data_IF_203741780389
#
_entry.id   IF_203741780389
#
_cell.length_a   1.000
_cell.length_b   1.000
_cell.length_c   1.000
_cell.angle_alpha   90.00
_cell.angle_beta   90.00
_cell.angle_gamma   90.00
#
_symmetry.space_group_name_H-M   'P 1'
#
loop_
_entity.id
_entity.type
_entity.pdbx_description
1 polymer ?
#
# COMPACT_ATOMS: atom_id res chain seq x y z
N UNK A 1 7.78 15.13 -6.60
CA UNK A 1 8.11 13.99 -6.98
C UNK A 1 6.49 13.37 -7.32
N UNK A 2 6.52 12.59 -8.50
CA UNK A 2 4.95 12.35 -9.03
C UNK A 2 4.71 11.70 -8.48
N UNK A 3 3.35 10.83 -8.01
CA UNK A 3 1.85 10.34 -7.70
C UNK A 3 2.57 8.48 -7.61
N UNK A 4 2.93 8.09 -8.52
CA UNK A 4 3.41 6.84 -8.91
C UNK A 4 4.56 6.45 -7.88
N UNK A 5 5.72 7.47 -8.01
CA UNK A 5 6.72 7.08 -7.01
C UNK A 5 6.68 7.51 -5.45
N UNK A 6 5.38 8.72 -4.96
CA UNK A 6 5.03 8.57 -3.47
C UNK A 6 4.49 6.73 -3.43
N UNK A 7 3.40 6.49 -3.89
CA UNK A 7 3.06 5.36 -3.78
C UNK A 7 4.31 4.28 -3.92
N UNK A 8 5.29 4.32 -4.28
CA UNK A 8 5.48 3.09 -4.33
C UNK A 8 7.04 3.03 -3.12
N UNK A 9 7.49 4.60 -2.52
CA UNK A 9 8.38 4.42 -1.58
C UNK A 9 7.49 4.70 -0.29
N UNK A 10 6.18 4.83 -0.12
CA UNK A 10 5.02 4.79 0.84
C UNK A 10 4.75 3.78 0.71
N UNK A 11 4.34 2.37 0.00
CA UNK A 11 4.22 1.25 -0.05
C UNK A 11 5.32 0.38 0.74
N UNK A 12 6.63 0.80 0.42
CA UNK A 12 7.45 0.12 1.00
C UNK A 12 7.67 0.42 2.03
N UNK A 13 7.73 1.79 2.75
CA UNK A 13 7.32 2.08 3.96
C UNK A 13 6.62 1.17 5.10
N UNK A 14 5.36 0.87 4.46
CA UNK A 14 4.36 0.16 4.97
C UNK A 14 4.07 -1.00 5.19
N UNK A 15 4.86 -1.95 4.38
CA UNK A 15 5.50 -2.83 4.57
C UNK A 15 6.08 -3.73 5.75
N UNK A 16 6.54 -2.86 6.88
CA UNK A 16 6.48 -3.39 8.11
C UNK A 16 5.16 -3.11 9.43
N UNK A 17 3.62 -2.45 8.76
CA UNK A 17 2.45 -2.62 9.26
C UNK A 17 2.08 -3.85 9.23
N UNK A 18 1.74 -4.64 10.87
CA UNK A 18 1.45 -5.87 10.96
C UNK A 18 0.09 -6.19 10.53
N UNK A 19 -0.72 -5.15 9.97
CA UNK A 19 -2.31 -5.31 9.39
C UNK A 19 -1.92 -5.52 7.68
N UNK A 20 -0.89 -5.39 7.33
CA UNK A 20 -1.37 -5.99 5.91
C UNK A 20 -0.07 -7.39 5.55
N UNK A 21 -0.81 -8.20 5.11
CA UNK A 21 -0.72 -9.30 5.17
C UNK A 21 0.08 -9.26 3.37
N UNK A 22 0.20 -8.22 2.70
CA UNK A 22 0.18 -8.22 1.22
C UNK A 22 0.88 -7.34 0.08
N UNK A 23 1.37 -5.92 1.14
CA UNK A 23 2.32 -5.12 0.59
C UNK A 23 3.74 -5.72 0.01
N UNK A 24 3.51 -6.30 -0.87
CA UNK A 24 4.92 -7.05 -1.98
C UNK A 24 5.23 -8.20 -2.62
N UNK A 25 3.89 -8.45 -3.09
CA UNK A 25 4.06 -9.98 -3.60
C UNK A 25 3.73 -9.64 -5.53
N UNK A 26 4.39 -10.36 -6.12
CA UNK A 26 4.67 -10.42 -7.46
C UNK A 26 3.58 -10.31 -8.43
N UNK A 27 3.29 -9.78 -9.31
CA UNK A 27 1.95 -9.25 -10.84
C UNK A 27 2.06 -11.05 -10.67
N UNK A 28 0.36 -11.62 -10.04
CA UNK A 28 -0.27 -12.81 -10.61
C UNK A 28 -0.85 -11.94 -11.75
N UNK A 29 -0.77 -12.70 -13.07
CA UNK A 29 -1.16 -12.41 -14.05
C UNK A 29 -2.13 -12.89 -14.16
N UNK A 30 -3.82 -12.86 -14.47
CA UNK A 30 -5.02 -13.43 -14.52
C UNK A 30 -5.28 -14.13 -15.71
N UNK A 31 -4.05 -14.43 -16.74
CA UNK A 31 -4.24 -15.17 -17.73
C UNK A 31 -5.18 -16.61 -18.03
N UNK A 32 -6.21 -16.29 -18.00
CA UNK A 32 -7.47 -17.41 -18.45
C UNK A 32 -8.96 -17.20 -17.88
N UNK A 33 -8.68 -16.06 -17.12
CA UNK A 33 -10.09 -15.60 -16.17
C UNK A 33 -10.77 -16.87 -15.31
N UNK A 34 -9.95 -17.53 -14.85
CA UNK A 34 -10.47 -18.47 -13.73
C UNK A 34 -9.65 -17.88 -11.95
N UNK A 35 -9.06 -16.93 -12.32
CA UNK A 35 -8.39 -16.25 -10.67
C UNK A 35 -8.84 -15.13 -10.40
N UNK A 36 -9.70 -15.35 -9.37
CA UNK A 36 -9.99 -14.71 -8.36
C UNK A 36 -9.05 -14.09 -7.33
N UNK A 37 -8.65 -13.19 -7.28
CA UNK A 37 -7.39 -12.14 -6.59
C UNK A 37 -6.05 -12.04 -7.77
N UNK A 38 -6.17 -11.54 -8.60
CA UNK A 38 -4.94 -11.22 -9.00
C UNK A 38 -4.26 -9.54 -7.87
N UNK A 39 -3.29 -10.46 -7.22
CA UNK A 39 -2.26 -9.52 -6.42
C UNK A 39 -1.70 -8.44 -7.15
N UNK A 40 -1.97 -7.22 -7.03
CA UNK A 40 -1.52 -6.23 -7.81
C UNK A 40 -0.78 -4.86 -7.25
N UNK A 41 0.07 -4.76 -7.21
CA UNK A 41 1.08 -3.33 -6.88
C UNK A 41 1.00 -2.80 -5.48
N UNK A 42 1.76 -1.85 -5.43
CA UNK A 42 1.94 -0.94 -4.31
C UNK A 42 0.64 -0.60 -3.32
N UNK A 43 0.03 -0.83 -2.16
CA UNK A 43 -0.61 0.03 -1.52
C UNK A 43 -2.22 -0.94 -1.45
N UNK A 44 -2.23 -2.02 -1.81
CA UNK A 44 -3.19 -3.40 -2.07
C UNK A 44 -2.69 -4.46 -0.83
N UNK A 45 -3.86 -4.42 0.08
CA UNK A 45 -3.99 -5.26 1.01
C UNK A 45 -5.06 -6.39 0.85
N UNK A 46 -5.02 -7.50 1.32
CA UNK A 46 -5.93 -8.49 1.72
C UNK A 46 -6.57 -8.57 2.42
N UNK A 47 -7.87 -8.94 2.87
CA UNK A 47 -8.57 -9.23 3.94
C UNK A 47 -9.57 -9.90 3.91
N UNK A 48 -10.33 -10.79 4.83
CA UNK A 48 -10.97 -11.81 4.60
C UNK A 48 -12.21 -11.54 5.49
N UNK A 49 -13.35 -12.05 4.59
CA UNK A 49 -14.61 -11.65 5.23
C UNK A 49 -14.98 -13.14 5.81
N UNK A 50 -16.34 -12.90 7.04
CA UNK A 50 -16.78 -14.30 7.85
C UNK A 50 -16.84 -15.10 6.77
N UNK A 51 -17.31 -15.50 5.96
CA UNK A 51 -17.77 -16.45 4.63
C UNK A 51 -16.98 -16.69 4.04
N UNK A 52 -15.59 -16.53 3.94
CA UNK A 52 -14.04 -16.89 3.62
C UNK A 52 -13.94 -15.62 2.52
N UNK A 53 -14.49 -14.95 1.63
CA UNK A 53 -14.02 -14.23 0.64
C UNK A 53 -12.94 -13.28 0.44
N UNK A 54 -11.99 -13.40 -0.25
CA UNK A 54 -11.24 -12.48 -0.21
C UNK A 54 -11.91 -11.21 -0.82
N UNK A 55 -11.27 -10.21 0.30
CA UNK A 55 -11.56 -8.48 -0.50
C UNK A 55 -10.30 -7.58 -0.51
N UNK A 56 -9.98 -6.93 -1.65
CA UNK A 56 -8.79 -6.02 -2.31
C UNK A 56 -9.37 -4.99 -0.97
N UNK A 57 -8.52 -4.51 -0.09
CA UNK A 57 -8.41 -3.07 0.16
C UNK A 57 -7.51 -1.94 -0.05
N UNK A 58 -7.61 -0.97 -0.24
CA UNK A 58 -6.68 0.02 -0.34
C UNK A 58 -6.50 0.42 0.98
N UNK A 59 -5.22 0.65 1.37
CA UNK A 59 -4.36 0.45 2.63
C UNK A 59 -2.63 1.53 2.28
N UNK A 60 -3.22 2.63 2.45
CA UNK A 60 -1.94 3.40 1.99
C UNK A 60 -1.27 4.10 2.93
N UNK A 61 0.27 4.32 3.40
CA UNK A 61 0.86 5.08 3.95
C UNK A 61 0.79 6.84 3.69
N UNK A 62 0.07 7.41 4.46
CA UNK A 62 -0.32 8.97 4.20
C UNK A 62 1.16 9.50 3.67
N UNK A 63 2.04 9.16 4.83
CA UNK A 63 3.37 9.57 5.16
C UNK A 63 4.29 8.86 5.58
N UNK A 64 5.52 8.45 5.08
CA UNK A 64 6.35 7.80 6.41
C UNK A 64 7.73 8.91 6.99
N UNK A 65 7.05 10.04 6.93
CA UNK A 65 8.18 11.32 7.82
C UNK A 65 7.34 10.56 9.59
N UNK A 66 8.53 10.51 10.08
CA UNK A 66 8.36 10.12 11.91
C UNK A 66 9.60 10.92 13.08
N UNK A 67 8.78 11.31 13.52
CA UNK A 67 9.72 11.90 14.68
C UNK A 67 10.29 11.50 15.71
N UNK A 68 9.86 10.18 15.91
CA UNK A 68 10.49 9.05 16.82
C UNK A 68 10.93 8.21 16.73
N UNK A 69 12.12 7.71 17.19
CA UNK A 69 13.53 7.36 17.28
C UNK A 69 13.61 5.63 17.62
N UNK A 70 12.08 4.83 17.57
CA UNK A 70 11.63 3.45 17.40
C UNK A 70 12.20 2.54 16.60
N UNK A 71 13.17 2.02 18.06
CA UNK A 71 14.23 1.29 17.67
C UNK A 71 13.88 -0.29 15.87
N UNK A 72 12.70 -0.22 15.99
CA UNK A 72 11.78 -1.40 15.04
C UNK A 72 11.63 -0.64 14.31
N UNK A 73 11.30 0.42 14.05
CA UNK A 73 10.98 1.38 12.93
C UNK A 73 11.77 1.94 12.00
N UNK A 74 12.22 1.23 10.25
CA UNK A 74 12.61 1.70 9.39
C UNK A 74 12.66 2.97 9.47
N UNK A 75 11.23 3.42 9.48
CA UNK A 75 11.03 5.05 9.88
C UNK A 75 10.86 6.28 10.33
N UNK A 76 11.79 5.54 11.46
CA UNK A 76 12.39 6.18 13.28
C UNK A 76 13.10 7.33 11.75
N UNK A 77 13.31 8.51 12.79
CA UNK A 77 13.95 10.23 12.76
C UNK A 77 15.36 9.99 12.42
N UNK A 78 16.00 9.19 12.86
CA UNK A 78 17.57 8.94 12.98
C UNK A 78 17.60 7.93 11.40
N UNK A 79 16.98 7.13 10.94
CA UNK A 79 16.71 6.65 9.88
C UNK A 79 17.05 7.53 7.77
N UNK A 80 18.20 7.09 7.34
CA UNK A 80 18.76 7.63 5.91
C UNK A 80 17.30 6.67 4.83
N UNK A 81 16.29 6.78 5.00
CA UNK A 81 15.66 6.44 3.81
C UNK A 81 14.98 8.01 3.10
N UNK A 82 14.62 7.89 1.85
CA UNK A 82 13.43 8.32 1.24
C UNK A 82 12.53 8.67 1.91
N UNK A 83 11.92 9.89 2.17
CA UNK A 83 10.58 10.45 2.37
C UNK A 83 9.73 10.95 1.44
N UNK A 84 8.35 10.75 2.10
CA UNK A 84 7.32 10.90 1.22
C UNK A 84 6.01 11.63 1.73
N UNK A 85 4.93 12.33 1.01
CA UNK A 85 3.60 12.57 1.77
C UNK A 85 3.23 12.94 0.40
N UNK A 86 1.48 12.05 1.03
CA UNK A 86 0.61 12.82 -0.09
C UNK A 86 -0.05 14.11 0.28
N UNK A 87 -0.43 15.00 -0.90
CA UNK A 87 -1.32 15.82 -0.01
C UNK A 87 -2.91 15.29 -0.51
N UNK A 88 -4.13 16.20 -0.22
CA UNK A 88 -5.10 16.00 -0.01
C UNK A 88 -5.87 15.12 -1.32
N UNK A 89 -5.54 16.21 -2.48
CA UNK A 89 -6.14 15.73 -3.77
C UNK A 89 -5.31 14.48 -4.22
N UNK A 90 -4.29 14.03 -3.80
CA UNK A 90 -3.31 13.14 -4.47
C UNK A 90 -4.02 11.57 -3.59
N UNK A 91 -4.77 11.98 -2.20
CA UNK A 91 -5.31 10.91 -1.52
C UNK A 91 -6.94 10.20 -2.31
N UNK A 92 -7.52 11.44 -2.61
CA UNK A 92 -8.57 11.44 -2.99
C UNK A 92 -8.67 10.75 -4.46
N UNK A 93 -7.83 11.53 -5.16
CA UNK A 93 -7.56 10.73 -6.38
C UNK A 93 -7.32 9.34 -6.63
N UNK A 94 -6.32 8.80 -6.13
CA UNK A 94 -6.22 7.33 -5.49
C UNK A 94 -7.12 6.94 -5.61
N UNK A 95 -8.16 7.15 -4.30
CA UNK A 95 -9.25 6.42 -3.40
C UNK A 95 -10.31 6.27 -4.45
N UNK A 96 -10.30 7.46 -5.24
CA UNK A 96 -11.61 7.39 -6.53
C UNK A 96 -10.98 6.24 -7.59
N UNK A 97 -9.89 6.37 -8.31
CA UNK A 97 -9.54 5.67 -8.74
C UNK A 97 -9.56 4.02 -8.92
N UNK A 98 -9.20 4.18 -7.56
CA UNK A 98 -9.15 2.59 -6.93
C UNK A 98 -10.75 1.77 -7.00
N UNK A 99 -11.24 3.10 -6.53
CA UNK A 99 -13.30 2.47 -6.70
C UNK A 99 -13.97 2.52 -8.38
N UNK A 100 -13.06 3.39 -9.34
CA UNK A 100 -13.69 3.07 -10.70
C UNK A 100 -12.70 2.04 -11.41
N UNK A 101 -12.26 1.19 -10.53
CA UNK A 101 -11.46 0.18 -11.17
C UNK A 101 -11.88 -1.11 -10.86
N UNK A 102 -12.50 -1.27 -9.80
CA UNK A 102 -12.91 -2.15 -9.04
C UNK A 102 -14.79 -2.64 -9.30
#
# INVERSE_FOLDING_TARGET
>A
MNLNKKLAILADAAKYDASCASSGTTKRDSVGGRGIGSTGGAGICHSYAPDGRCISLLKILLTNYCLYDCLYCINRVSSNVARARFTVDEVVQLTLDFYRRN
#
